data_IF_058399320455
#
_entry.id   IF_058399320455
#
_cell.length_a   1.000
_cell.length_b   1.000
_cell.length_c   1.000
_cell.angle_alpha   90.00
_cell.angle_beta   90.00
_cell.angle_gamma   90.00
#
_symmetry.space_group_name_H-M   'P 1'
#
loop_
_entity.id
_entity.type
_entity.pdbx_description
1 polymer ?
#
# COMPACT_ATOMS: atom_id res chain seq x y z
N UNK A 1 9.84 -19.86 -3.65
CA UNK A 1 10.24 -18.19 -3.45
C UNK A 1 9.06 -17.20 -4.39
N UNK A 2 9.19 -17.47 -5.74
CA UNK A 2 9.11 -16.78 -6.74
C UNK A 2 7.67 -16.64 -7.02
N UNK A 3 6.76 -17.96 -6.92
CA UNK A 3 5.12 -17.87 -7.21
C UNK A 3 4.23 -17.41 -5.76
N UNK A 4 4.75 -16.66 -4.51
CA UNK A 4 4.06 -15.80 -3.82
C UNK A 4 3.99 -14.42 -4.11
N UNK A 5 5.01 -13.64 -4.88
CA UNK A 5 4.85 -12.49 -5.87
C UNK A 5 4.08 -12.27 -6.76
N UNK A 6 4.20 -13.26 -7.94
CA UNK A 6 2.78 -13.44 -8.81
C UNK A 6 1.39 -13.00 -8.17
N UNK A 7 1.19 -14.03 -7.23
CA UNK A 7 -0.31 -14.19 -6.87
C UNK A 7 -0.23 -12.64 -6.40
N UNK A 8 0.54 -12.02 -5.81
CA UNK A 8 0.23 -10.69 -5.28
C UNK A 8 0.27 -9.98 -6.24
N UNK A 9 0.63 -9.22 -7.18
CA UNK A 9 0.12 -8.71 -8.65
C UNK A 9 -0.96 -8.40 -9.39
N UNK A 10 -1.22 -10.32 -9.53
CA UNK A 10 -2.51 -10.41 -9.78
C UNK A 10 -3.91 -10.23 -8.11
N UNK A 11 -3.57 -10.02 -7.83
CA UNK A 11 -4.18 -9.42 -6.27
C UNK A 11 -4.51 -8.41 -6.07
N UNK A 12 -3.43 -7.47 -6.30
CA UNK A 12 -2.94 -6.04 -6.84
C UNK A 12 -3.93 -5.50 -7.35
N UNK A 13 -3.96 -6.17 -9.04
CA UNK A 13 -5.31 -5.92 -10.33
C UNK A 13 -6.94 -5.65 -9.73
N UNK A 14 -7.58 -6.99 -8.97
CA UNK A 14 -8.10 -7.18 -8.15
C UNK A 14 -8.59 -5.96 -7.07
N UNK A 15 -7.72 -5.88 -6.58
CA UNK A 15 -7.62 -4.70 -5.16
C UNK A 15 -7.45 -3.32 -5.80
N UNK A 16 -7.02 -3.26 -7.29
CA UNK A 16 -7.02 -2.00 -7.81
C UNK A 16 -8.60 -1.53 -8.66
N UNK A 17 -9.50 -2.97 -9.11
CA UNK A 17 -11.16 -2.78 -9.19
C UNK A 17 -11.54 -2.63 -7.86
N UNK A 18 -11.05 -2.73 -6.68
CA UNK A 18 -11.38 -2.53 -5.68
C UNK A 18 -11.20 -1.24 -5.55
N UNK A 19 -10.01 -0.71 -5.67
CA UNK A 19 -9.52 0.67 -5.29
C UNK A 19 -10.42 1.91 -6.05
N UNK A 20 -10.85 1.39 -6.81
CA UNK A 20 -12.01 2.06 -7.72
C UNK A 20 -13.44 2.48 -6.68
N UNK A 21 -13.67 1.89 -5.64
CA UNK A 21 -14.65 2.08 -4.61
C UNK A 21 -14.09 2.18 -3.13
N UNK A 22 -12.61 2.57 -3.55
CA UNK A 22 -12.27 3.14 -1.93
C UNK A 22 -11.62 4.00 -2.01
N UNK A 23 -12.15 5.01 -1.56
CA UNK A 23 -12.05 6.01 -0.17
C UNK A 23 -11.35 4.92 0.85
N UNK A 24 -10.09 4.52 0.69
CA UNK A 24 -9.50 3.53 1.46
C UNK A 24 -8.20 4.47 2.42
N UNK A 25 -8.40 5.56 2.92
CA UNK A 25 -7.86 5.36 4.85
C UNK A 25 -9.33 4.29 5.14
N UNK A 26 -9.37 3.56 5.36
CA UNK A 26 -10.24 3.11 7.01
C UNK A 26 -8.87 3.21 7.79
N UNK A 27 -8.47 3.79 8.73
CA UNK A 27 -9.03 4.88 9.62
C UNK A 27 -10.33 4.86 9.18
N UNK A 28 -11.83 4.68 9.51
CA UNK A 28 -13.08 4.54 9.33
C UNK A 28 -12.82 6.12 9.99
N UNK A 29 -12.86 7.30 9.22
CA UNK A 29 -13.19 8.37 9.70
C UNK A 29 -14.62 8.71 10.32
N UNK A 30 -14.98 7.78 11.15
CA UNK A 30 -15.82 7.28 12.13
C UNK A 30 -16.43 8.64 12.66
N UNK A 31 -16.10 9.84 11.85
CA UNK A 31 -16.70 10.84 12.54
C UNK A 31 -18.19 11.56 11.61
N UNK A 32 -17.79 11.00 10.18
CA UNK A 32 -18.94 11.15 9.39
C UNK A 32 -19.52 9.93 8.84
N UNK A 33 -19.70 8.89 9.27
CA UNK A 33 -20.38 7.62 9.19
C UNK A 33 -21.46 7.40 10.11
N UNK A 34 -20.36 7.77 11.45
CA UNK A 34 -21.17 7.22 12.67
C UNK A 34 -21.79 8.78 13.40
N UNK A 35 -22.09 9.21 12.80
CA UNK A 35 -23.28 10.38 13.11
C UNK A 35 -24.69 9.84 12.69
N UNK A 36 -24.57 8.75 12.08
CA UNK A 36 -26.21 8.10 12.03
C UNK A 36 -26.44 7.34 13.01
N UNK A 37 -25.38 7.45 14.30
CA UNK A 37 -25.72 6.49 15.82
C UNK A 37 -26.92 6.13 15.94
N UNK A 38 -27.82 5.06 15.88
CA UNK A 38 -28.86 5.17 16.58
C UNK A 38 -28.90 5.94 18.34
N UNK A 39 -29.51 6.83 18.70
CA UNK A 39 -29.46 7.47 19.58
C UNK A 39 -30.48 6.87 21.19
N UNK A 40 -29.54 5.72 21.50
CA UNK A 40 -30.76 4.89 22.25
C UNK A 40 -30.40 5.75 24.09
N UNK A 41 -31.60 6.32 24.41
CA UNK A 41 -31.90 6.38 25.38
C UNK A 41 -32.02 5.16 26.68
N UNK A 42 -31.27 4.88 26.85
CA UNK A 42 -31.18 4.14 28.31
C UNK A 42 -31.92 4.50 29.33
N UNK A 43 -33.34 4.14 28.92
CA UNK A 43 -33.96 4.69 30.60
C UNK A 43 -33.48 3.39 31.76
N UNK A 44 -32.84 4.07 32.36
CA UNK A 44 -32.17 3.85 33.85
C UNK A 44 -33.03 4.27 34.98
N UNK A 45 -33.36 2.80 35.51
CA UNK A 45 -34.29 3.17 36.79
C UNK A 45 -33.69 4.28 38.14
N UNK A 46 -34.39 5.24 38.82
CA UNK A 46 -34.46 6.49 38.84
C UNK A 46 -33.29 6.76 40.11
N UNK A 47 -33.09 5.93 40.59
CA UNK A 47 -32.35 5.12 41.98
C UNK A 47 -30.88 5.40 41.60
N UNK A 48 -30.38 4.61 40.40
CA UNK A 48 -29.01 4.25 39.50
C UNK A 48 -28.75 5.73 39.13
N UNK A 49 -29.43 6.42 38.37
CA UNK A 49 -29.18 7.40 37.43
C UNK A 49 -28.52 8.97 38.12
N UNK A 50 -28.80 8.95 40.13
CA UNK A 50 -27.93 9.93 40.84
C UNK A 50 -26.34 8.66 40.66
N UNK A 51 -26.17 8.02 40.27
CA UNK A 51 -25.01 6.98 41.09
C UNK A 51 -24.14 7.47 39.81
N UNK A 52 -24.57 7.69 38.38
CA UNK A 52 -23.70 7.15 37.22
C UNK A 52 -23.66 8.94 36.07
N UNK A 53 -24.67 9.55 36.34
CA UNK A 53 -24.26 10.66 35.39
C UNK A 53 -25.19 11.74 36.05
N UNK A 54 -24.18 13.08 36.37
CA UNK A 54 -24.65 14.68 36.88
C UNK A 54 -25.61 15.32 35.61
N UNK A 55 -25.87 14.39 34.44
CA UNK A 55 -26.17 15.33 33.59
C UNK A 55 -27.98 15.24 33.52
N UNK A 56 -28.96 15.99 33.71
CA UNK A 56 -30.29 15.80 33.78
C UNK A 56 -31.09 14.72 33.10
N UNK A 57 -30.13 14.78 31.55
CA UNK A 57 -30.70 14.56 30.41
C UNK A 57 -30.18 12.73 30.46
N UNK A 58 -29.34 12.53 30.81
CA UNK A 58 -28.71 11.17 30.80
C UNK A 58 -27.23 11.15 30.23
N UNK A 59 -26.72 10.02 30.40
CA UNK A 59 -25.54 10.04 29.53
C UNK A 59 -26.06 9.90 27.96
N UNK A 60 -25.67 10.65 26.53
CA UNK A 60 -26.22 10.10 25.48
C UNK A 60 -24.95 8.87 25.40
N UNK A 61 -25.09 7.81 24.77
CA UNK A 61 -24.80 6.62 24.06
C UNK A 61 -24.50 6.67 22.87
N UNK A 62 -24.22 7.42 21.91
CA UNK A 62 -24.37 6.84 20.62
C UNK A 62 -23.49 5.68 20.21
N UNK A 63 -24.46 4.57 19.53
CA UNK A 63 -24.37 3.20 19.44
C UNK A 63 -23.89 3.54 17.26
N UNK A 64 -22.38 3.35 16.84
CA UNK A 64 -22.93 3.38 15.44
C UNK A 64 -23.37 2.17 14.86
N UNK A 65 -24.12 2.07 13.81
CA UNK A 65 -25.11 1.01 13.22
C UNK A 65 -23.95 -0.47 13.33
N UNK A 66 -23.16 -0.20 13.19
CA UNK A 66 -22.60 -1.10 12.60
C UNK A 66 -21.42 -1.90 13.46
N UNK A 67 -21.98 -1.43 15.28
CA UNK A 67 -20.94 -2.29 16.36
C UNK A 67 -21.10 -3.90 16.53
N UNK A 68 -21.86 -4.30 15.52
CA UNK A 68 -22.00 -5.99 15.67
C UNK A 68 -20.47 -6.43 14.98
N UNK A 69 -20.46 -5.50 13.40
CA UNK A 69 -19.56 -5.62 12.66
C UNK A 69 -18.12 -6.15 13.12
N UNK A 70 -18.10 -4.56 14.04
CA UNK A 70 -17.11 -4.09 14.90
C UNK A 70 -16.21 -5.25 15.98
N UNK A 71 -17.39 -5.73 16.64
CA UNK A 71 -17.21 -6.84 17.77
C UNK A 71 -16.55 -7.97 17.23
N UNK A 72 -17.76 -8.49 15.71
CA UNK A 72 -16.91 -9.93 15.26
C UNK A 72 -15.61 -9.84 14.64
N UNK A 73 -14.98 -8.37 13.89
CA UNK A 73 -13.77 -8.06 13.73
C UNK A 73 -12.79 -8.25 14.67
N UNK A 74 -13.19 -8.00 16.25
CA UNK A 74 -12.30 -7.88 16.88
C UNK A 74 -11.83 -9.01 17.47
N UNK A 75 -13.12 -9.97 17.65
CA UNK A 75 -12.77 -11.82 17.81
C UNK A 75 -11.90 -12.24 17.02
N UNK A 76 -12.11 -11.92 15.84
CA UNK A 76 -11.52 -12.30 14.64
C UNK A 76 -9.98 -11.73 14.13
N UNK A 77 -9.57 -10.78 14.75
CA UNK A 77 -8.19 -10.15 15.25
C UNK A 77 -7.43 -11.16 16.11
N UNK A 78 -8.25 -11.08 17.59
CA UNK A 78 -7.55 -11.23 18.61
C UNK A 78 -7.20 -13.24 18.44
N UNK A 79 -7.77 -13.95 17.85
CA UNK A 79 -7.95 -15.12 17.20
C UNK A 79 -6.63 -15.35 16.15
N UNK A 80 -6.04 -14.26 15.65
CA UNK A 80 -5.45 -13.97 14.67
C UNK A 80 -4.22 -13.20 14.51
N UNK A 81 -3.72 -13.01 16.13
CA UNK A 81 -2.95 -11.84 16.45
C UNK A 81 -1.77 -11.67 15.47
N UNK A 82 -1.17 -12.66 15.14
CA UNK A 82 0.45 -12.79 14.57
C UNK A 82 0.09 -12.23 13.13
N UNK A 83 -0.67 -12.82 12.73
CA UNK A 83 -1.04 -12.62 11.35
C UNK A 83 -1.33 -10.58 10.79
N UNK A 84 -2.18 -10.49 11.35
CA UNK A 84 -2.91 -9.46 12.05
C UNK A 84 -1.56 -8.18 12.21
N UNK A 85 -0.57 -8.14 12.89
CA UNK A 85 0.29 -7.95 13.49
C UNK A 85 1.11 -7.59 12.07
N UNK A 86 1.83 -8.75 11.92
CA UNK A 86 2.86 -8.74 10.49
C UNK A 86 2.03 -8.01 8.99
N UNK A 87 0.51 -8.13 9.12
CA UNK A 87 0.09 -7.01 7.80
C UNK A 87 0.21 -5.53 8.36
N UNK A 88 0.06 -5.41 9.56
CA UNK A 88 0.82 -3.88 9.98
C UNK A 88 1.11 -3.05 9.54
N UNK A 89 2.99 -4.33 9.69
CA UNK A 89 3.98 -3.93 9.84
C UNK A 89 4.15 -3.78 8.08
N UNK A 90 3.28 -5.20 7.46
CA UNK A 90 4.00 -5.13 5.58
C UNK A 90 2.81 -4.20 4.83
N UNK A 91 1.63 -3.75 5.18
CA UNK A 91 1.61 -3.12 4.05
C UNK A 91 0.56 -1.32 5.06
N UNK A 92 0.00 -1.75 6.04
CA UNK A 92 -0.74 -0.34 6.83
C UNK A 92 0.61 0.49 7.02
N UNK A 93 1.47 0.31 7.80
CA UNK A 93 2.41 0.74 7.63
C UNK A 93 3.36 2.21 6.75
N UNK A 94 3.93 1.00 5.72
CA UNK A 94 4.34 1.43 4.48
C UNK A 94 3.19 2.89 3.84
N UNK A 95 2.09 2.30 3.81
CA UNK A 95 1.15 3.01 3.08
C UNK A 95 1.03 4.36 3.68
N UNK A 96 1.25 4.37 5.37
CA UNK A 96 1.27 5.76 5.87
C UNK A 96 2.27 6.45 5.80
N UNK A 97 3.22 5.97 5.57
CA UNK A 97 5.21 6.42 5.04
C UNK A 97 4.53 7.34 3.81
N UNK A 98 4.55 6.29 2.78
CA UNK A 98 4.01 7.11 1.39
C UNK A 98 3.15 8.05 1.47
N UNK A 99 1.89 8.18 2.26
CA UNK A 99 1.01 9.49 2.13
C UNK A 99 1.80 10.71 2.71
N UNK A 100 2.42 9.84 4.46
CA UNK A 100 2.29 11.30 4.49
C UNK A 100 3.82 11.88 4.64
N UNK A 101 4.86 11.20 4.22
CA UNK A 101 6.25 11.25 4.05
C UNK A 101 6.75 11.80 2.97
N UNK A 102 5.92 10.96 1.81
CA UNK A 102 6.17 11.01 0.56
C UNK A 102 5.01 11.99 -0.14
N UNK A 103 4.05 13.17 0.57
CA UNK A 103 3.19 13.66 0.48
C UNK A 103 1.96 13.11 -0.96
N UNK A 104 2.37 11.41 -1.07
CA UNK A 104 1.68 11.01 -2.19
C UNK A 104 -0.12 10.96 -1.78
N UNK A 105 -0.62 11.98 -1.46
CA UNK A 105 -2.49 11.64 -1.06
C UNK A 105 -3.06 11.50 -1.83
N UNK A 106 -2.82 12.02 -3.77
CA UNK A 106 -3.63 12.26 -4.87
C UNK A 106 -2.67 11.73 -6.04
N UNK A 107 -3.14 10.98 -6.27
CA UNK A 107 -2.94 10.36 -7.62
C UNK A 107 -3.35 11.62 -8.56
N UNK A 108 -2.04 12.44 -9.65
CA UNK A 108 -2.21 13.34 -10.60
C UNK A 108 -2.66 12.74 -11.68
N UNK A 109 -2.13 11.91 -12.39
CA UNK A 109 -2.79 11.29 -13.58
C UNK A 109 -4.23 11.06 -13.50
N UNK A 110 -4.87 11.79 -14.31
CA UNK A 110 -6.62 12.01 -14.52
C UNK A 110 -7.03 11.12 -15.82
N UNK A 111 -5.98 10.72 -16.61
CA UNK A 111 -6.40 10.03 -17.95
C UNK A 111 -7.34 8.66 -18.02
N UNK A 112 -6.42 7.76 -17.62
CA UNK A 112 -6.87 6.40 -17.56
C UNK A 112 -6.55 5.62 -16.30
N UNK A 113 -7.45 4.65 -15.72
CA UNK A 113 -7.07 3.79 -14.69
C UNK A 113 -5.59 3.30 -14.67
N UNK A 114 -5.40 2.53 -16.23
CA UNK A 114 -4.00 2.25 -16.45
C UNK A 114 -2.81 2.79 -15.97
N UNK A 115 -2.83 4.36 -16.61
CA UNK A 115 -1.85 5.22 -16.09
C UNK A 115 -1.50 5.72 -14.19
N UNK A 116 -3.38 5.70 -14.26
CA UNK A 116 -3.35 5.90 -12.46
C UNK A 116 -2.80 4.82 -11.84
N UNK A 117 -2.85 3.37 -12.13
CA UNK A 117 -2.22 2.07 -11.81
C UNK A 117 -0.66 2.16 -12.12
N UNK A 118 0.00 2.61 -13.10
CA UNK A 118 1.37 2.92 -13.22
C UNK A 118 2.38 3.54 -12.02
N UNK A 119 1.54 4.89 -12.09
CA UNK A 119 2.03 6.20 -10.97
C UNK A 119 2.01 5.25 -9.42
N UNK A 120 0.78 4.80 -9.05
CA UNK A 120 0.99 3.90 -7.99
C UNK A 120 1.51 2.62 -7.63
N UNK A 121 2.08 2.00 -8.54
CA UNK A 121 2.80 1.15 -9.01
C UNK A 121 4.26 1.41 -8.91
N UNK A 122 5.18 2.78 -9.36
CA UNK A 122 6.01 3.27 -9.52
C UNK A 122 6.76 3.48 -7.88
N UNK A 123 5.73 3.76 -6.82
CA UNK A 123 5.59 4.42 -6.22
C UNK A 123 6.02 3.59 -4.99
N UNK A 124 5.19 2.59 -5.13
CA UNK A 124 5.11 0.69 -4.00
C UNK A 124 7.35 0.77 -4.64
N UNK A 125 6.94 0.47 -5.81
CA UNK A 125 8.54 0.30 -5.83
C UNK A 125 9.34 0.80 -5.23
N UNK A 126 9.33 2.27 -5.86
CA UNK A 126 10.60 3.44 -5.77
C UNK A 126 10.59 3.04 -3.70
N UNK A 127 9.49 2.94 -2.77
CA UNK A 127 9.52 2.46 -1.51
C UNK A 127 9.95 1.12 -0.87
N UNK A 128 9.77 -0.04 -1.48
CA UNK A 128 10.49 -0.99 -1.69
C UNK A 128 11.70 -1.36 -1.85
N UNK A 129 12.46 -0.35 -2.89
CA UNK A 129 13.86 -0.67 -3.35
C UNK A 129 14.75 0.12 -1.78
N UNK A 130 13.88 1.47 -1.84
CA UNK A 130 14.50 2.01 -0.83
C UNK A 130 14.58 1.33 0.65
N UNK A 131 13.37 0.43 1.12
CA UNK A 131 13.62 -0.82 2.15
C UNK A 131 14.84 -1.38 2.03
N UNK A 132 15.29 -2.10 1.23
CA UNK A 132 15.95 -3.30 0.42
C UNK A 132 17.42 -2.43 0.38
N UNK A 133 17.52 -1.29 0.10
CA UNK A 133 18.87 -0.56 0.63
C UNK A 133 19.09 -0.37 2.11
N UNK A 134 18.02 -0.31 3.23
CA UNK A 134 18.40 0.26 4.16
C UNK A 134 18.71 -1.45 4.99
N UNK A 135 17.84 -2.16 4.67
CA UNK A 135 18.36 -3.40 4.79
C UNK A 135 19.63 -4.59 4.79
N UNK A 136 19.56 -3.76 3.24
CA UNK A 136 21.17 -4.47 2.86
C UNK A 136 22.83 -4.03 3.32
N UNK A 137 23.79 -4.35 4.17
CA UNK A 137 25.16 -3.82 4.08
C UNK A 137 25.36 -2.95 2.73
N UNK A 138 26.20 -2.09 3.38
CA UNK A 138 26.56 -1.21 2.24
C UNK A 138 27.54 -1.94 1.41
N UNK A 139 28.56 -2.63 2.27
CA UNK A 139 29.69 -3.43 1.63
C UNK A 139 29.29 -4.35 0.63
N UNK A 140 28.50 -5.02 0.68
CA UNK A 140 27.61 -6.27 -0.14
C UNK A 140 27.13 -5.63 -1.26
N UNK A 141 26.33 -4.81 -0.81
CA UNK A 141 26.05 -3.45 -1.97
C UNK A 141 26.47 -3.47 -3.19
N UNK A 142 27.98 -2.62 -2.80
CA UNK A 142 29.09 -2.39 -3.49
C UNK A 142 29.31 -3.38 -4.49
N UNK A 143 30.20 -4.70 -3.93
CA UNK A 143 30.68 -6.07 -4.33
C UNK A 143 29.51 -5.96 -5.38
N UNK A 144 27.91 -5.90 -5.21
CA UNK A 144 27.39 -6.98 -5.98
C UNK A 144 26.95 -5.68 -7.71
N UNK A 145 26.84 -4.28 -7.09
CA UNK A 145 27.52 -3.37 -7.90
C UNK A 145 28.64 -3.44 -8.82
N UNK A 146 29.96 -3.64 -8.52
CA UNK A 146 30.74 -3.91 -9.20
C UNK A 146 30.82 -4.55 -10.26
N UNK A 147 30.39 -5.95 -9.80
CA UNK A 147 30.16 -7.53 -10.67
C UNK A 147 29.18 -7.16 -11.88
N UNK A 148 27.86 -6.09 -11.48
CA UNK A 148 26.80 -5.58 -12.24
C UNK A 148 27.68 -4.80 -13.45
N UNK A 149 28.07 -4.26 -12.82
CA UNK A 149 29.12 -2.84 -13.65
C UNK A 149 29.77 -3.52 -14.62
N UNK A 150 30.24 -4.70 -14.27
CA UNK A 150 31.11 -6.03 -15.47
C UNK A 150 30.96 -6.24 -16.41
N UNK A 151 29.56 -6.83 -15.92
CA UNK A 151 28.54 -7.46 -16.74
C UNK A 151 27.65 -6.73 -17.79
N UNK A 152 27.60 -5.33 -17.65
CA UNK A 152 27.13 -4.45 -18.39
C UNK A 152 28.44 -3.88 -19.56
N UNK A 153 29.66 -3.78 -19.07
CA UNK A 153 31.00 -3.95 -19.52
C UNK A 153 31.16 -4.74 -20.74
N UNK A 154 30.66 -6.03 -20.18
CA UNK A 154 30.94 -7.17 -21.51
C UNK A 154 29.45 -7.02 -22.22
N UNK A 155 28.24 -6.66 -21.90
CA UNK A 155 27.55 -6.70 -23.23
C UNK A 155 27.52 -5.12 -23.66
N UNK A 156 28.13 -3.71 -22.95
CA UNK A 156 28.50 -2.88 -23.83
C UNK A 156 29.18 -3.74 -25.09
N UNK A 157 30.76 -4.26 -24.77
CA UNK A 157 31.09 -4.52 -25.76
C UNK A 157 30.64 -5.38 -27.44
N UNK A 158 29.49 -6.86 -26.59
CA UNK A 158 29.22 -7.42 -27.58
C UNK A 158 28.01 -6.59 -28.25
N UNK A 159 27.21 -5.37 -27.42
CA UNK A 159 26.14 -4.41 -28.41
C UNK A 159 27.08 -4.06 -29.69
N UNK A 160 28.36 -3.12 -29.03
CA UNK A 160 28.95 -2.50 -29.81
C UNK A 160 29.51 -3.50 -31.27
N UNK A 161 29.93 -4.33 -30.79
CA UNK A 161 30.92 -5.48 -31.90
C UNK A 161 29.55 -5.69 -32.77
N UNK A 162 28.28 -6.20 -32.46
CA UNK A 162 27.37 -6.08 -33.12
C UNK A 162 26.93 -4.80 -33.94
N UNK A 163 26.62 -4.09 -33.58
CA UNK A 163 26.22 -2.88 -34.02
C UNK A 163 26.86 -2.28 -35.30
N UNK A 164 28.72 -2.60 -34.88
CA UNK A 164 29.62 -2.48 -36.01
C UNK A 164 29.32 -3.42 -37.05
N UNK A 165 29.16 -4.48 -36.27
CA UNK A 165 28.80 -5.87 -37.88
C UNK A 165 27.40 -5.11 -38.60
N UNK A 166 26.32 -4.35 -38.23
CA UNK A 166 25.56 -4.06 -38.72
C UNK A 166 25.64 -2.58 -39.84
N UNK A 167 26.79 -1.68 -39.07
CA UNK A 167 26.85 -0.78 -39.71
C UNK A 167 28.06 -0.51 -41.09
N UNK A 168 28.68 -1.60 -41.04
CA UNK A 168 29.74 -2.41 -42.07
C UNK A 168 29.02 -2.86 -42.98
N UNK A 169 27.65 -3.57 -43.00
CA UNK A 169 26.94 -4.03 -43.93
C UNK A 169 26.13 -3.12 -44.64
N UNK A 170 25.97 -1.84 -44.57
CA UNK A 170 25.42 -0.88 -45.23
C UNK A 170 26.13 0.38 -45.74
N UNK A 171 27.86 0.16 -45.84
CA UNK A 171 28.63 0.48 -46.51
C UNK A 171 29.12 -0.10 -48.04
N UNK A 172 28.79 -1.77 -47.79
CA UNK A 172 28.98 -2.50 -48.80
C UNK A 172 27.69 -1.96 -49.83
N UNK A 173 26.81 -1.89 -49.72
CA UNK A 173 25.36 -1.57 -50.59
C UNK A 173 25.69 0.01 -51.01
N UNK A 174 26.93 0.59 -50.55
CA UNK A 174 27.09 1.77 -51.50
C UNK A 174 28.36 2.31 -52.06
N UNK A 175 28.65 1.39 -53.17
CA UNK A 175 29.84 1.78 -54.34
C UNK A 175 29.29 0.93 -55.40
N UNK A 176 29.11 2.50 -56.39
CA UNK A 176 28.59 2.05 -57.22
C UNK A 176 29.19 1.14 -58.73
#
# INVERSE_FOLDING_TARGET
MCFTLFLSIRDLTRKISFYRNLNFGYRLDTNQADRAGQKLLFGVNRKLFKKCTKNAKGRLIERSLHVDLIYQNKVRIENNYEVYRRRQAIVKHPYGVIKLQWDFYYIMTKKTIKHASADVGLIFTAYNLRRIFNLIDQNLLKQYLKVLALYFGVLTLVFNAFYGLFYFKDEEYYFP
#
